data_IF_616775628897
#
_entry.id   IF_616775628897
#
_cell.length_a   1.000
_cell.length_b   1.000
_cell.length_c   1.000
_cell.angle_alpha   90.00
_cell.angle_beta   90.00
_cell.angle_gamma   90.00
#
_symmetry.space_group_name_H-M   'P 1'
#
loop_
_entity.id
_entity.type
_entity.pdbx_description
1 polymer ?
#
# COMPACT_ATOMS: atom_id res chain seq x y z
N UNK A 1 11.39 -45.54 -21.57
CA UNK A 1 10.20 -46.20 -20.81
C UNK A 1 10.43 -46.56 -19.26
N UNK A 2 10.11 -46.34 -18.23
CA UNK A 2 10.80 -46.36 -17.25
C UNK A 2 10.56 -48.01 -16.54
N UNK A 3 11.39 -49.01 -16.72
CA UNK A 3 11.21 -50.51 -16.55
C UNK A 3 11.22 -50.65 -14.65
N UNK A 4 10.95 -49.84 -14.02
CA UNK A 4 10.46 -49.98 -12.24
C UNK A 4 8.83 -50.18 -11.88
N UNK A 5 8.06 -49.56 -13.21
CA UNK A 5 6.68 -49.75 -13.28
C UNK A 5 6.31 -50.42 -13.73
N UNK A 6 5.14 -51.83 -13.08
CA UNK A 6 4.08 -52.94 -13.63
C UNK A 6 3.04 -51.81 -14.31
N UNK A 7 2.21 -52.45 -15.29
CA UNK A 7 0.94 -51.64 -16.00
C UNK A 7 -0.16 -51.69 -14.77
N UNK A 8 0.01 -52.59 -13.52
CA UNK A 8 -0.85 -52.58 -12.76
C UNK A 8 -0.50 -52.05 -11.40
N UNK A 9 1.02 -51.18 -11.22
CA UNK A 9 1.21 -49.74 -10.47
C UNK A 9 0.76 -48.36 -11.45
N UNK A 10 0.96 -48.47 -12.70
CA UNK A 10 0.55 -47.15 -13.59
C UNK A 10 -1.21 -47.42 -12.98
N UNK A 11 -1.78 -48.40 -13.71
CA UNK A 11 -3.23 -48.39 -12.88
C UNK A 11 -3.77 -47.52 -11.57
N UNK A 12 -2.89 -48.24 -10.67
CA UNK A 12 -3.04 -48.09 -9.41
C UNK A 12 -2.88 -46.37 -9.46
N UNK A 13 -2.20 -46.25 -9.78
CA UNK A 13 -1.48 -44.63 -10.05
C UNK A 13 -2.81 -43.64 -10.48
N UNK A 14 -3.18 -44.35 -11.40
CA UNK A 14 -4.46 -43.08 -12.10
C UNK A 14 -5.70 -43.76 -11.52
N UNK A 15 -5.82 -44.45 -10.75
CA UNK A 15 -7.36 -44.77 -10.23
C UNK A 15 -6.96 -44.00 -8.36
N UNK A 16 -5.51 -43.81 -7.79
CA UNK A 16 -5.66 -42.65 -7.18
C UNK A 16 -5.54 -41.48 -7.16
N UNK A 17 -5.08 -40.95 -8.12
CA UNK A 17 -5.40 -39.70 -8.60
C UNK A 17 -7.05 -39.48 -9.10
N UNK A 18 -7.67 -40.12 -9.27
CA UNK A 18 -8.85 -40.51 -9.45
C UNK A 18 -10.10 -40.20 -8.34
N UNK A 19 -9.65 -40.92 -7.59
CA UNK A 19 -9.76 -40.74 -6.12
C UNK A 19 -9.68 -39.59 -5.14
N UNK A 20 -8.57 -38.94 -5.43
CA UNK A 20 -8.13 -37.94 -4.49
C UNK A 20 -9.11 -36.59 -5.56
N UNK A 21 -9.05 -36.73 -6.71
CA UNK A 21 -10.07 -35.61 -7.41
C UNK A 21 -12.00 -35.70 -7.28
N UNK A 22 -12.08 -37.01 -7.18
CA UNK A 22 -13.66 -37.44 -6.25
C UNK A 22 -14.03 -36.55 -4.96
N UNK A 23 -12.92 -36.55 -4.22
CA UNK A 23 -13.23 -36.03 -2.51
C UNK A 23 -12.90 -34.53 -2.96
N UNK A 24 -12.22 -34.26 -3.61
CA UNK A 24 -12.21 -32.31 -4.25
C UNK A 24 -13.58 -32.06 -4.05
N UNK A 25 -14.68 -31.37 -3.30
CA UNK A 25 -15.77 -30.65 -3.71
C UNK A 25 -15.45 -29.17 -4.29
N UNK A 26 -16.15 -28.83 -5.17
CA UNK A 26 -16.29 -27.45 -5.70
C UNK A 26 -16.41 -26.49 -4.61
N UNK A 27 -15.91 -25.48 -4.00
CA UNK A 27 -15.25 -24.42 -3.45
C UNK A 27 -14.60 -23.17 -3.94
N UNK A 28 -15.50 -21.93 -3.71
CA UNK A 28 -15.12 -21.09 -3.65
C UNK A 28 -14.40 -20.35 -2.68
N UNK A 29 -12.99 -20.08 -3.07
CA UNK A 29 -11.71 -19.81 -2.42
C UNK A 29 -11.90 -17.95 -2.08
N UNK A 30 -12.30 -17.61 -3.34
CA UNK A 30 -12.61 -15.87 -3.47
C UNK A 30 -13.49 -15.37 -2.84
N UNK A 31 -13.14 -14.80 -2.22
CA UNK A 31 -13.78 -13.62 -1.02
C UNK A 31 -13.58 -12.07 -1.56
N UNK A 32 -14.43 -11.41 -1.41
CA UNK A 32 -14.12 -10.21 -1.47
C UNK A 32 -13.15 -9.76 -0.79
N UNK A 33 -12.29 -8.44 -1.11
CA UNK A 33 -11.05 -8.03 -1.13
C UNK A 33 -11.63 -7.12 0.43
N UNK A 34 -10.97 -7.08 1.34
CA UNK A 34 -11.41 -6.44 2.53
C UNK A 34 -9.68 -5.52 2.72
N UNK A 35 -10.00 -4.20 3.12
CA UNK A 35 -8.69 -3.23 3.55
C UNK A 35 -8.61 -3.64 4.89
N UNK A 36 -7.89 -4.25 5.68
CA UNK A 36 -7.45 -3.94 6.94
C UNK A 36 -7.61 -2.59 7.59
N UNK A 37 -8.11 -2.55 8.79
CA UNK A 37 -8.10 -1.30 9.54
C UNK A 37 -7.24 -1.24 10.86
N UNK A 38 -5.76 -1.45 10.53
CA UNK A 38 -5.21 -1.07 12.38
C UNK A 38 -5.59 0.26 12.67
N UNK A 39 -6.07 0.02 14.38
CA UNK A 39 -6.37 1.12 14.99
C UNK A 39 -4.93 1.19 15.89
N UNK A 40 -4.35 1.60 15.80
CA UNK A 40 -2.37 2.23 16.18
C UNK A 40 -2.62 3.72 16.87
N UNK A 41 -1.46 4.28 16.60
CA UNK A 41 -0.82 5.54 16.96
C UNK A 41 -1.90 6.84 16.92
N UNK A 42 -3.43 7.02 16.13
CA UNK A 42 -4.37 7.99 15.44
C UNK A 42 -4.70 8.87 17.16
N UNK A 43 -5.05 7.84 17.86
CA UNK A 43 -5.43 8.68 19.47
C UNK A 43 -4.60 9.77 19.67
N UNK A 44 -3.10 9.86 19.05
CA UNK A 44 -2.42 11.23 19.64
C UNK A 44 -2.29 12.67 18.91
N UNK A 45 -3.20 12.18 17.59
CA UNK A 45 -3.27 13.20 17.08
C UNK A 45 -4.24 14.47 17.14
N UNK A 46 -3.66 15.46 17.57
CA UNK A 46 -5.34 16.81 17.95
C UNK A 46 -5.57 17.60 16.59
N UNK A 47 -6.76 16.46 16.35
CA UNK A 47 -7.09 17.25 14.70
C UNK A 47 -7.65 18.36 15.00
N UNK A 48 -8.08 19.07 15.73
CA UNK A 48 -8.55 20.50 16.12
C UNK A 48 -7.60 21.30 15.79
N UNK A 49 -6.64 20.78 16.60
CA UNK A 49 -5.03 21.85 16.77
C UNK A 49 -4.52 21.83 15.04
N UNK A 50 -4.35 20.58 14.59
CA UNK A 50 -4.00 20.22 13.18
C UNK A 50 -4.27 20.71 11.99
N UNK A 51 -5.83 21.17 11.91
CA UNK A 51 -6.84 21.68 11.29
C UNK A 51 -6.63 22.96 11.11
N UNK A 52 -6.05 23.81 11.72
CA UNK A 52 -6.09 25.12 12.44
C UNK A 52 -5.17 25.71 11.67
N UNK A 53 -4.06 24.62 11.51
CA UNK A 53 -2.47 25.54 10.97
C UNK A 53 -2.25 24.46 9.57
N UNK A 54 -2.72 23.76 9.20
CA UNK A 54 -2.73 22.91 8.12
C UNK A 54 -3.07 24.19 7.10
N UNK A 55 -2.23 24.07 5.93
CA UNK A 55 -2.72 25.01 4.72
C UNK A 55 -2.45 23.98 3.29
N UNK A 56 -3.73 24.01 2.73
CA UNK A 56 -3.57 22.78 1.17
C UNK A 56 -3.62 23.93 0.56
N UNK A 57 -2.77 24.27 -0.70
CA UNK A 57 -3.53 24.86 -1.89
C UNK A 57 -5.09 24.54 -2.06
N UNK A 58 -6.08 25.38 -2.14
CA UNK A 58 -7.00 24.93 -2.99
C UNK A 58 -7.56 24.19 -4.35
N UNK A 59 -6.26 24.48 -5.49
CA UNK A 59 -6.45 23.80 -6.57
C UNK A 59 -5.68 22.29 -6.17
N UNK A 60 -5.62 22.03 -5.05
CA UNK A 60 -5.01 20.34 -4.75
C UNK A 60 -6.31 19.71 -4.01
N UNK A 61 -6.96 19.55 -5.19
CA UNK A 61 -8.33 19.36 -5.31
C UNK A 61 -7.98 18.15 -4.33
N UNK A 62 -7.36 16.86 -4.61
CA UNK A 62 -7.46 15.81 -4.12
C UNK A 62 -6.50 15.38 -2.42
N UNK A 63 -5.75 16.32 -2.30
CA UNK A 63 -5.33 16.32 -0.85
C UNK A 63 -6.26 17.00 -0.02
N UNK A 64 -6.72 17.87 -0.80
CA UNK A 64 -8.20 18.45 0.22
C UNK A 64 -9.24 17.35 0.62
N UNK A 65 -9.20 16.51 -0.03
CA UNK A 65 -10.13 15.39 -0.36
C UNK A 65 -9.69 14.58 1.37
N UNK A 66 -8.56 14.11 0.98
CA UNK A 66 -8.14 13.48 2.03
C UNK A 66 -7.76 14.29 3.30
N UNK A 67 -7.70 15.46 2.90
CA UNK A 67 -7.74 16.45 4.30
C UNK A 67 -9.03 16.55 5.29
N UNK A 68 -10.33 16.50 4.24
CA UNK A 68 -11.53 16.58 4.75
C UNK A 68 -12.29 15.29 4.75
N UNK A 69 -11.63 13.79 4.39
CA UNK A 69 -12.09 12.88 4.60
C UNK A 69 -12.99 12.66 5.90
N UNK A 70 -14.54 11.52 5.37
CA UNK A 70 -15.04 11.13 6.54
C UNK A 70 -14.21 9.89 7.63
N UNK A 71 -13.26 9.21 6.69
CA UNK A 71 -12.36 8.02 6.77
C UNK A 71 -11.29 8.90 7.97
N UNK A 72 -11.24 8.38 8.69
CA UNK A 72 -10.37 8.77 9.75
C UNK A 72 -8.35 8.21 9.32
N UNK A 73 -8.81 7.17 8.56
CA UNK A 73 -7.54 6.37 8.05
C UNK A 73 -6.70 7.66 6.88
N UNK A 74 -7.92 8.02 5.87
CA UNK A 74 -7.36 8.91 5.12
C UNK A 74 -6.73 9.69 5.70
N UNK A 75 -7.64 10.87 6.67
CA UNK A 75 -6.63 12.27 7.42
C UNK A 75 -5.20 11.69 8.20
N UNK A 76 -5.15 11.18 8.55
CA UNK A 76 -4.39 10.18 9.27
C UNK A 76 -2.77 9.92 8.52
N UNK A 77 -3.17 9.25 7.32
CA UNK A 77 -2.33 9.30 6.20
C UNK A 77 -1.66 10.49 5.68
N UNK A 78 -2.60 11.26 5.09
CA UNK A 78 -2.19 12.78 5.36
C UNK A 78 -1.66 13.42 5.78
N UNK A 79 -1.69 13.22 7.23
CA UNK A 79 -1.30 13.75 8.61
C UNK A 79 0.09 13.41 8.15
N UNK A 80 0.37 12.02 8.04
CA UNK A 80 1.83 11.86 8.30
C UNK A 80 2.76 12.35 7.16
N UNK A 81 2.16 12.22 6.02
CA UNK A 81 2.86 12.50 4.91
C UNK A 81 3.46 13.68 5.01
N UNK A 82 2.08 14.95 5.49
CA UNK A 82 2.51 16.25 5.69
C UNK A 82 3.65 16.22 6.77
N UNK A 83 3.12 16.03 7.81
CA UNK A 83 4.57 15.83 8.84
C UNK A 83 5.87 15.70 8.80
N UNK A 84 5.98 14.88 7.89
CA UNK A 84 7.28 14.20 7.26
C UNK A 84 7.71 15.14 6.13
N UNK A 85 7.06 15.31 5.28
CA UNK A 85 7.27 16.57 4.36
C UNK A 85 8.18 17.65 5.21
N UNK A 86 7.65 17.87 6.34
CA UNK A 86 7.82 19.67 6.68
C UNK A 86 9.02 19.24 7.42
N UNK A 87 9.77 17.73 7.79
CA UNK A 87 11.24 17.48 8.60
C UNK A 87 11.91 17.77 7.39
N UNK A 88 11.71 17.19 6.36
CA UNK A 88 12.66 17.58 4.87
C UNK A 88 13.18 18.98 5.03
N UNK A 89 14.12 19.03 5.09
CA UNK A 89 14.57 20.63 4.11
C UNK A 89 14.83 20.83 3.22
N UNK A 90 13.76 20.80 2.61
CA UNK A 90 13.45 21.13 1.10
C UNK A 90 13.90 22.67 1.14
N UNK A 91 14.01 23.00 -0.28
CA UNK A 91 14.00 24.77 -0.65
C UNK A 91 12.48 24.72 -1.26
N UNK A 92 12.15 25.64 -1.23
CA UNK A 92 10.08 26.15 -1.16
C UNK A 92 10.44 25.98 -2.81
N UNK A 93 10.87 25.77 -3.97
CA UNK A 93 10.74 24.72 -5.13
C UNK A 93 10.72 23.34 -5.49
N UNK A 94 11.55 22.39 -4.51
CA UNK A 94 11.45 21.31 -4.33
C UNK A 94 10.24 21.07 -3.53
N UNK A 95 9.66 21.68 -2.45
CA UNK A 95 8.97 21.34 -1.65
C UNK A 95 7.07 21.32 -2.52
N UNK A 96 7.12 22.37 -3.74
CA UNK A 96 6.62 22.45 -4.15
C UNK A 96 6.18 21.56 -5.14
N UNK A 97 7.42 20.58 -6.02
CA UNK A 97 7.61 19.62 -6.60
C UNK A 97 6.82 18.52 -6.34
N UNK A 98 7.15 18.35 -4.63
CA UNK A 98 7.00 17.08 -3.58
C UNK A 98 5.52 17.17 -3.42
N UNK A 99 4.90 18.21 -3.25
CA UNK A 99 3.34 18.77 -3.15
C UNK A 99 2.62 18.18 -4.73
N UNK A 100 3.37 18.73 -5.53
CA UNK A 100 3.19 18.17 -6.99
C UNK A 100 2.56 16.66 -6.88
N UNK A 101 3.46 16.10 -6.96
CA UNK A 101 3.71 14.42 -6.86
C UNK A 101 2.80 13.98 -5.65
N UNK A 102 2.52 14.48 -4.64
CA UNK A 102 1.49 13.97 -3.76
C UNK A 102 0.02 14.28 -4.01
N UNK A 103 -0.26 15.19 -4.80
CA UNK A 103 -1.22 15.84 -5.60
C UNK A 103 -1.38 14.29 -6.36
N UNK A 104 -0.80 14.13 -7.46
CA UNK A 104 -1.06 13.34 -8.52
C UNK A 104 -1.38 11.45 -7.91
N UNK A 105 -0.28 11.64 -6.86
CA UNK A 105 -0.46 9.99 -5.90
C UNK A 105 -2.28 10.18 -5.36
N UNK A 106 -1.81 10.99 -4.82
CA UNK A 106 -3.52 11.15 -3.78
C UNK A 106 -4.76 11.16 -5.43
N UNK A 107 -4.86 11.62 -6.27
CA UNK A 107 -5.40 11.62 -7.22
C UNK A 107 -5.67 10.00 -7.60
N UNK A 108 -4.42 9.06 -7.77
CA UNK A 108 -4.88 8.27 -8.20
C UNK A 108 -5.20 6.73 -6.83
N UNK A 109 -5.06 7.07 -5.82
CA UNK A 109 -4.93 6.62 -4.82
C UNK A 109 -7.18 7.11 -4.81
N UNK A 110 -7.12 7.88 -4.27
CA UNK A 110 -8.21 7.94 -4.03
C UNK A 110 -9.62 7.47 -4.82
N UNK A 111 -9.15 7.62 -6.60
CA UNK A 111 -10.23 7.15 -7.56
C UNK A 111 -9.99 5.57 -7.81
N UNK A 112 -9.31 4.66 -7.41
CA UNK A 112 -9.11 3.82 -7.06
C UNK A 112 -10.05 3.36 -5.63
N UNK A 113 -9.74 4.02 -4.77
CA UNK A 113 -11.03 3.73 -3.29
C UNK A 113 -12.23 3.59 -3.43
N UNK A 114 -12.32 4.70 -4.45
CA UNK A 114 -13.94 4.91 -4.52
C UNK A 114 -14.52 3.63 -5.62
N UNK A 115 -13.41 3.22 -6.21
CA UNK A 115 -14.06 2.21 -7.39
C UNK A 115 -13.84 0.94 -6.32
N UNK A 116 -12.97 0.32 -5.26
CA UNK A 116 -13.08 -0.82 -4.38
C UNK A 116 -14.44 -0.07 -3.26
N UNK A 117 -14.79 0.75 -3.15
CA UNK A 117 -15.19 1.31 -1.97
C UNK A 117 -14.54 0.92 -0.64
N UNK A 118 -13.49 1.40 -0.26
CA UNK A 118 -12.50 1.21 0.53
C UNK A 118 -11.27 1.80 0.31
N UNK A 119 -10.81 2.50 1.39
CA UNK A 119 -9.81 4.14 1.56
C UNK A 119 -8.55 3.21 1.42
N UNK A 120 -7.65 3.01 0.65
CA UNK A 120 -6.92 2.72 0.29
C UNK A 120 -5.46 3.03 1.61
N UNK A 121 -5.59 4.38 1.79
CA UNK A 121 -4.98 4.96 3.13
C UNK A 121 -4.92 3.68 4.51
N UNK A 122 -6.03 3.23 4.31
CA UNK A 122 -5.83 1.99 5.48
C UNK A 122 -4.26 0.87 5.25
N UNK A 123 -4.90 0.69 4.17
CA UNK A 123 -3.76 -0.62 3.51
C UNK A 123 -2.75 0.04 3.53
N UNK A 124 -2.17 1.06 3.30
CA UNK A 124 -0.74 1.74 3.23
C UNK A 124 -0.18 1.81 4.49
N UNK A 125 -1.19 2.09 5.59
CA UNK A 125 -1.41 2.52 6.74
C UNK A 125 -0.54 0.74 7.69
N UNK A 126 -1.75 -0.17 7.02
CA UNK A 126 -1.41 -1.15 7.58
C UNK A 126 -0.24 -1.73 7.61
N UNK A 127 0.79 -1.59 6.14
CA UNK A 127 1.73 -1.95 5.74
C UNK A 127 2.78 -1.30 6.70
N UNK A 128 3.03 -0.26 6.78
CA UNK A 128 3.46 0.72 7.83
C UNK A 128 3.46 0.27 9.28
N UNK A 129 2.54 -0.18 9.08
CA UNK A 129 2.66 -1.03 11.41
C UNK A 129 3.45 -1.96 11.27
N UNK A 130 3.16 -2.69 9.86
CA UNK A 130 3.74 -3.89 10.02
C UNK A 130 5.73 -3.09 10.13
N UNK A 131 5.77 -2.58 9.09
CA UNK A 131 7.61 -2.20 8.67
C UNK A 131 7.79 -1.69 10.09
N UNK A 132 7.18 -0.66 10.73
CA UNK A 132 7.30 -0.12 12.22
C UNK A 132 7.70 -1.36 13.19
N UNK A 133 6.39 -2.30 13.18
CA UNK A 133 6.53 -3.20 13.88
C UNK A 133 7.84 -4.11 14.03
N UNK A 134 8.13 -4.55 13.02
CA UNK A 134 9.72 -5.21 12.04
C UNK A 134 10.89 -4.13 13.21
N UNK A 135 11.21 -3.21 12.63
CA UNK A 135 12.02 -2.11 12.95
C UNK A 135 11.88 -1.91 14.96
N UNK A 136 11.26 -2.19 15.86
CA UNK A 136 10.78 -1.72 16.62
C UNK A 136 10.74 -2.68 17.71
N UNK A 137 10.40 -3.95 17.64
CA UNK A 137 10.05 -5.01 18.18
C UNK A 137 10.81 -6.63 17.68
N UNK A 138 11.44 -6.35 17.03
CA UNK A 138 11.79 -7.55 16.32
C UNK A 138 13.42 -6.90 16.04
N UNK A 139 14.47 -8.19 16.09
CA UNK A 139 15.95 -8.11 15.35
C UNK A 139 15.93 -8.58 13.95
N UNK A 140 14.87 -7.90 13.33
CA UNK A 140 15.04 -8.00 11.76
C UNK A 140 15.18 -6.56 11.28
N UNK A 141 15.67 -6.54 10.14
CA UNK A 141 15.67 -5.51 9.16
C UNK A 141 14.94 -5.50 8.01
N UNK A 142 14.55 -3.77 7.74
CA UNK A 142 13.25 -4.10 6.40
C UNK A 142 14.03 -3.32 5.37
N UNK A 143 14.29 -3.91 4.04
CA UNK A 143 14.83 -3.43 3.13
C UNK A 143 14.86 -2.03 2.61
N UNK A 144 15.53 -1.41 1.86
CA UNK A 144 15.64 0.21 1.90
C UNK A 144 13.98 0.13 0.69
N UNK A 145 13.44 -0.46 -0.30
CA UNK A 145 12.93 -0.62 -1.06
C UNK A 145 12.57 -1.69 -1.87
N UNK A 146 11.54 -2.03 -2.30
CA UNK A 146 10.88 -3.01 -3.26
C UNK A 146 9.79 -2.92 -3.85
N UNK A 147 9.48 -3.81 -5.15
CA UNK A 147 8.67 -3.59 -6.24
C UNK A 147 8.47 -2.39 -6.40
N UNK A 148 6.79 -2.19 -6.63
CA UNK A 148 6.30 -0.92 -7.34
C UNK A 148 6.05 -0.31 -5.85
N UNK A 149 6.29 -0.77 -4.98
CA UNK A 149 6.16 0.71 -3.83
C UNK A 149 6.87 1.67 -3.84
N UNK A 150 8.30 1.51 -4.69
CA UNK A 150 9.43 2.09 -4.22
C UNK A 150 9.05 3.48 -5.11
N UNK A 151 7.61 3.18 -6.25
CA UNK A 151 7.64 4.42 -7.05
C UNK A 151 6.94 5.51 -6.45
N UNK A 152 5.86 5.00 -4.81
CA UNK A 152 5.34 6.06 -4.26
C UNK A 152 6.12 6.79 -3.37
N UNK A 153 5.84 7.87 -3.38
CA UNK A 153 5.94 9.34 -2.74
C UNK A 153 5.12 8.96 -1.22
N UNK A 154 4.27 8.90 -1.24
CA UNK A 154 3.31 8.57 0.31
C UNK A 154 3.80 7.39 0.78
N UNK A 155 4.79 6.44 0.10
CA UNK A 155 5.16 4.94 0.99
C UNK A 155 6.35 6.12 1.75
N UNK A 156 7.39 6.64 1.23
CA UNK A 156 8.21 6.93 1.75
C UNK A 156 8.34 7.97 2.93
N UNK A 157 7.21 8.90 2.46
CA UNK A 157 6.95 10.11 3.36
C UNK A 157 6.37 9.48 5.00
N UNK A 158 5.22 8.26 4.69
CA UNK A 158 4.93 7.59 5.53
C UNK A 158 6.04 6.44 6.42
N UNK A 159 6.66 6.66 5.78
CA UNK A 159 7.87 5.47 6.47
C UNK A 159 7.97 4.08 6.27
N UNK A 160 7.01 3.82 4.74
CA UNK A 160 6.54 2.48 4.38
C UNK A 160 8.19 1.90 3.63
N UNK A 161 9.00 3.02 3.20
CA UNK A 161 10.34 2.63 2.35
C UNK A 161 11.27 3.87 2.76
N UNK A 162 12.42 3.43 2.79
CA UNK A 162 13.62 4.33 2.61
C UNK A 162 14.18 5.44 1.54
N UNK A 163 13.59 4.78 0.54
CA UNK A 163 14.27 5.14 -0.65
C UNK A 163 13.52 6.80 -1.00
N UNK A 164 13.38 7.74 -1.34
CA UNK A 164 13.23 8.58 -2.29
C UNK A 164 13.13 8.89 -3.18
N UNK A 165 11.67 8.45 -3.56
CA UNK A 165 11.83 8.13 -5.40
C UNK A 165 11.25 9.91 -6.15
N UNK A 166 11.79 11.05 -5.46
CA UNK A 166 11.94 12.08 -6.48
C UNK A 166 13.31 12.31 -6.20
N UNK A 167 14.45 11.52 -5.43
CA UNK A 167 15.83 11.92 -5.55
C UNK A 167 16.46 10.92 -5.55
N UNK A 168 16.14 9.48 -6.28
CA UNK A 168 16.84 8.53 -6.98
C UNK A 168 17.67 8.33 -7.98
N UNK A 169 17.53 9.34 -8.56
CA UNK A 169 18.04 9.66 -9.95
C UNK A 169 17.32 9.03 -11.00
N UNK A 170 16.40 8.49 -10.96
CA UNK A 170 15.56 7.90 -12.07
C UNK A 170 14.32 8.41 -11.58
N UNK A 171 13.42 8.77 -13.11
CA UNK A 171 12.17 9.14 -12.86
C UNK A 171 11.44 7.63 -12.85
N UNK A 172 10.23 7.60 -11.66
CA UNK A 172 9.59 7.07 -10.71
C UNK A 172 8.52 7.29 -11.38
N UNK A 173 7.58 6.45 -11.79
CA UNK A 173 5.81 6.55 -12.39
C UNK A 173 5.44 6.15 -11.22
N UNK A 174 4.43 6.94 -10.37
CA UNK A 174 3.64 6.60 -9.12
C UNK A 174 2.41 5.42 -9.57
N UNK A 175 2.69 5.55 -11.16
CA UNK A 175 1.36 4.74 -11.82
C UNK A 175 1.53 3.31 -12.32
N UNK A 176 3.02 2.84 -11.50
CA UNK A 176 3.31 1.07 -11.65
C UNK A 176 2.71 0.65 -10.02
N UNK A 177 2.72 1.54 -8.66
CA UNK A 177 1.71 1.34 -7.99
C UNK A 177 0.68 0.75 -7.95
N UNK A 178 -0.31 2.12 -7.98
CA UNK A 178 -1.50 2.22 -7.97
C UNK A 178 -1.86 3.19 -9.50
N UNK A 179 -2.84 2.49 -10.16
CA UNK A 179 -3.44 3.37 -11.10
C UNK A 179 -5.13 2.88 -11.14
N UNK A 180 -6.15 4.13 -11.68
CA UNK A 180 -7.44 3.87 -11.82
C UNK A 180 -8.22 3.06 -12.69
N UNK A 181 -7.29 2.78 -14.18
CA UNK A 181 -7.81 1.59 -14.55
C UNK A 181 -7.36 0.09 -14.41
N UNK A 182 -6.76 -0.12 -13.15
CA UNK A 182 -6.67 -1.36 -12.13
C UNK A 182 -7.27 -1.19 -10.98
N UNK A 183 -8.36 -1.20 -10.76
CA UNK A 183 -9.09 -1.10 -8.99
C UNK A 183 -8.70 -2.28 -8.59
N UNK A 184 -7.28 -2.79 -8.12
CA UNK A 184 -7.39 -3.93 -7.17
C UNK A 184 -6.25 -3.57 -6.40
N UNK A 185 -5.82 -3.49 -5.16
CA UNK A 185 -4.53 -4.02 -4.16
C UNK A 185 -3.78 -4.04 -4.83
N UNK A 186 -2.67 -3.78 -4.88
CA UNK A 186 -1.24 -3.70 -5.62
C UNK A 186 -0.42 -4.59 -4.25
N UNK A 187 0.48 -5.15 -4.59
CA UNK A 187 1.27 -5.79 -3.92
C UNK A 187 2.48 -5.17 -3.03
N UNK A 188 2.59 -5.09 -1.46
CA UNK A 188 3.77 -4.71 -1.37
C UNK A 188 4.91 -5.30 -0.88
N UNK A 189 5.86 -5.81 -1.55
CA UNK A 189 6.76 -6.71 -0.97
C UNK A 189 7.74 -6.35 0.13
N UNK A 190 8.08 -6.51 1.36
CA UNK A 190 8.67 -6.25 2.54
C UNK A 190 9.68 -7.19 2.44
N UNK A 191 10.90 -6.41 2.05
CA UNK A 191 12.80 -7.52 2.54
C UNK A 191 12.93 -7.35 3.86
#
# INVERSE_FOLDING_TARGET
MNDYLTEDDIQKLFNNTNEIATKIQQYSLAKAQEVPHLRDDRKTVDWEQWLKYVRINPKREYLNKYLFSEYEDDRYFLYLALKRLNELNLSVEDKENYLERLEAEATELWLVSEQIKQPLSAYLLTVRTIVKTIWEETNSLVGVSRGSAGSLLFAYLIGTIDMDPMTCGLFLDHRRFVHREKPELSDVDID
#
